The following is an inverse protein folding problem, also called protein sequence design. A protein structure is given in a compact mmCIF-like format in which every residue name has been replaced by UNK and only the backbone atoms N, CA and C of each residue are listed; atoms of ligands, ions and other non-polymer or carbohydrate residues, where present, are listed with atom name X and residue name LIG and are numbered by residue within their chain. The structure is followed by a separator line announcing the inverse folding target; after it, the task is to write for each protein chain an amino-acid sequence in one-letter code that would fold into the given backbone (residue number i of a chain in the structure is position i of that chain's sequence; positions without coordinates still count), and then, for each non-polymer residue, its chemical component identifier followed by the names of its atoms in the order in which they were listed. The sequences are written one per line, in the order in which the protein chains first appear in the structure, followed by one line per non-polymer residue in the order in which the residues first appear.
data_IF_765213977370
#
_entry.id   IF_765213977370
#
_cell.length_a   1.000
_cell.length_b   1.000
_cell.length_c   1.000
_cell.angle_alpha   90.00
_cell.angle_beta   90.00
_cell.angle_gamma   90.00
#
_symmetry.space_group_name_H-M   'P 1'
#
loop_
_entity.id
_entity.type
_entity.pdbx_description
1 polymer ?
#
# COMPACT_ATOMS: atom_id res chain seq x y z
N UNK A 1 -16.91 -16.89 -29.64
CA UNK A 1 -17.79 -16.46 -29.50
C UNK A 1 -17.77 -15.38 -27.90
N UNK A 2 -17.79 -14.62 -27.57
CA UNK A 2 -18.05 -13.50 -26.52
C UNK A 2 -18.45 -12.22 -26.97
N UNK A 3 -19.78 -12.27 -26.59
CA UNK A 3 -20.94 -10.86 -26.86
C UNK A 3 -21.58 -10.48 -25.77
N UNK A 4 -21.52 -11.38 -24.82
CA UNK A 4 -22.62 -11.29 -23.92
C UNK A 4 -22.38 -10.66 -22.49
N UNK A 5 -21.01 -10.00 -22.23
CA UNK A 5 -20.75 -9.29 -21.48
C UNK A 5 -20.66 -7.52 -21.75
N UNK A 6 -21.11 -7.49 -22.69
CA UNK A 6 -21.40 -5.82 -23.09
C UNK A 6 -22.69 -5.01 -22.86
N UNK A 7 -23.96 -5.72 -23.03
CA UNK A 7 -24.80 -5.09 -22.65
C UNK A 7 -25.52 -4.81 -21.02
N UNK A 8 -24.66 -5.74 -20.37
CA UNK A 8 -24.93 -5.22 -18.80
C UNK A 8 -23.87 -4.25 -18.53
N UNK A 9 -22.68 -4.38 -18.81
CA UNK A 9 -21.89 -2.83 -18.44
C UNK A 9 -22.32 -1.42 -19.15
N UNK A 10 -23.22 -1.34 -20.55
CA UNK A 10 -23.82 0.36 -20.77
C UNK A 10 -24.75 0.33 -19.73
N UNK A 11 -25.40 0.03 -18.96
CA UNK A 11 -26.13 0.25 -18.05
C UNK A 11 -26.09 0.79 -16.61
N UNK A 12 -24.54 0.55 -16.27
CA UNK A 12 -24.13 0.98 -15.71
C UNK A 12 -23.07 1.29 -15.55
N UNK A 13 -22.30 1.88 -17.02
CA UNK A 13 -21.15 3.23 -17.06
C UNK A 13 -21.85 4.24 -17.45
N UNK A 14 -22.51 4.65 -16.49
CA UNK A 14 -22.81 6.21 -15.96
C UNK A 14 -22.06 6.22 -14.90
N UNK A 15 -22.08 5.62 -13.51
CA UNK A 15 -21.64 5.11 -12.08
C UNK A 15 -20.38 4.92 -11.91
N UNK A 16 -19.85 3.84 -12.93
CA UNK A 16 -18.41 3.10 -12.98
C UNK A 16 -17.08 4.13 -13.52
N UNK A 17 -17.79 4.92 -14.41
CA UNK A 17 -16.63 5.97 -15.25
C UNK A 17 -16.74 7.46 -14.31
N UNK A 18 -17.40 7.16 -13.13
CA UNK A 18 -16.77 8.48 -12.17
C UNK A 18 -16.19 8.01 -11.05
N UNK A 19 -15.45 6.11 -11.36
CA UNK A 19 -14.62 5.62 -10.52
C UNK A 19 -13.18 5.74 -10.57
N UNK A 20 -12.50 5.59 -9.48
CA UNK A 20 -10.80 5.34 -10.07
C UNK A 20 -10.41 4.35 -10.80
N UNK A 21 -11.53 3.43 -11.12
CA UNK A 21 -11.69 1.67 -11.68
C UNK A 21 -11.55 2.20 -13.70
N UNK A 22 -12.07 3.37 -14.23
CA UNK A 22 -11.90 3.58 -15.60
C UNK A 22 -11.08 3.73 -16.32
N UNK A 23 -9.36 4.14 -16.15
CA UNK A 23 -8.61 4.12 -16.81
C UNK A 23 -7.87 2.40 -16.78
N UNK A 24 -8.61 1.57 -16.01
CA UNK A 24 -7.99 -0.01 -15.44
C UNK A 24 -8.66 -0.56 -16.78
N UNK A 25 -9.83 -0.17 -17.14
CA UNK A 25 -10.79 -1.24 -18.05
C UNK A 25 -10.13 -1.24 -19.30
N UNK A 26 -9.27 0.07 -19.69
CA UNK A 26 -9.22 0.56 -21.05
C UNK A 26 -8.01 -0.49 -21.82
N UNK A 27 -7.46 0.14 -20.53
CA UNK A 27 -5.58 -1.09 -20.45
C UNK A 27 -5.49 -2.27 -20.68
N UNK A 28 -6.06 -3.02 -19.36
CA UNK A 28 -6.47 -4.23 -19.92
C UNK A 28 -6.69 -5.05 -20.90
N UNK A 29 -6.66 -4.50 -22.00
CA UNK A 29 -6.80 -4.98 -22.95
C UNK A 29 -5.24 -4.76 -24.03
N UNK A 30 -4.73 -4.97 -23.30
CA UNK A 30 -2.93 -4.72 -24.31
C UNK A 30 -1.93 -4.59 -23.17
N UNK A 31 -1.37 -6.17 -23.21
CA UNK A 31 -0.17 -6.67 -23.22
C UNK A 31 0.65 -7.42 -21.86
N UNK A 32 1.56 -8.07 -21.74
CA UNK A 32 2.51 -8.54 -20.95
C UNK A 32 3.25 -8.02 -19.81
N UNK A 33 3.55 -8.87 -18.92
CA UNK A 33 4.62 -8.41 -17.40
C UNK A 33 6.03 -8.94 -17.61
N UNK A 34 7.22 -9.05 -17.02
CA UNK A 34 8.09 -9.48 -16.44
C UNK A 34 9.22 -8.55 -15.37
N UNK A 35 9.69 -9.47 -14.93
CA UNK A 35 9.49 -10.07 -13.51
C UNK A 35 9.77 -9.20 -11.96
N UNK A 36 9.64 -9.55 -10.93
CA UNK A 36 9.57 -9.65 -9.38
C UNK A 36 10.64 -9.66 -8.82
N UNK A 37 10.94 -8.20 -7.69
CA UNK A 37 11.92 -8.59 -6.81
C UNK A 37 11.94 -9.46 -5.89
N UNK A 38 12.91 -9.78 -5.47
CA UNK A 38 12.93 -11.18 -4.30
C UNK A 38 12.65 -10.43 -2.89
N UNK A 39 11.99 -11.29 -1.43
CA UNK A 39 11.83 -10.96 -0.34
C UNK A 39 13.10 -11.55 0.87
N UNK A 40 12.95 -10.32 1.31
CA UNK A 40 12.74 -10.18 2.96
C UNK A 40 12.79 -8.89 3.84
N UNK A 41 11.48 -8.71 3.74
CA UNK A 41 11.27 -7.07 3.97
C UNK A 41 10.41 -7.04 5.38
N UNK A 42 9.84 -8.35 5.64
CA UNK A 42 9.25 -8.03 6.74
C UNK A 42 9.10 -7.95 8.15
N UNK A 43 11.12 -7.50 8.17
CA UNK A 43 11.36 -7.82 9.52
C UNK A 43 11.53 -6.31 9.79
N UNK A 44 11.46 -5.56 8.83
CA UNK A 44 11.27 -3.69 8.33
C UNK A 44 9.99 -3.72 9.43
N UNK A 45 8.88 -3.92 8.67
CA UNK A 45 7.62 -3.60 9.22
C UNK A 45 7.61 -4.25 10.64
N UNK A 46 8.08 -5.23 11.30
CA UNK A 46 8.01 -5.54 12.61
C UNK A 46 8.96 -4.36 13.68
N UNK A 47 9.63 -3.85 13.15
CA UNK A 47 10.51 -2.35 13.88
C UNK A 47 9.15 -1.36 13.63
N UNK A 48 8.25 -1.23 13.43
CA UNK A 48 7.27 -0.69 13.65
C UNK A 48 6.75 -1.01 14.56
N UNK A 49 6.41 -1.70 15.13
CA UNK A 49 5.76 -2.22 16.53
C UNK A 49 6.46 -1.46 17.58
N UNK A 50 7.83 -1.42 17.56
CA UNK A 50 8.61 -0.74 18.65
C UNK A 50 8.11 1.02 18.25
N UNK A 51 8.24 1.08 17.52
CA UNK A 51 7.75 2.91 17.39
C UNK A 51 6.34 3.29 17.96
N UNK A 52 5.64 2.74 17.42
CA UNK A 52 4.30 2.94 18.28
C UNK A 52 3.90 2.32 19.61
N UNK A 53 4.78 1.35 20.25
CA UNK A 53 5.36 1.20 21.62
C UNK A 53 5.65 2.09 22.38
N UNK A 54 5.69 3.33 21.73
CA UNK A 54 6.79 4.39 22.57
C UNK A 54 5.45 5.41 23.75
N UNK A 55 5.98 6.20 24.63
CA UNK A 55 5.12 6.20 25.79
C UNK A 55 4.07 7.08 25.65
N UNK A 56 4.26 8.13 24.49
CA UNK A 56 3.58 9.09 23.53
C UNK A 56 2.05 8.23 22.80
N UNK A 57 2.53 6.97 22.66
CA UNK A 57 1.17 6.66 21.58
C UNK A 57 0.91 5.37 22.98
N UNK A 58 1.44 4.83 23.59
CA UNK A 58 0.83 4.40 24.66
C UNK A 58 -0.52 5.06 25.32
N UNK A 59 0.46 6.05 25.88
CA UNK A 59 -0.70 7.16 26.45
C UNK A 59 -2.39 6.99 25.85
N UNK A 60 -2.72 7.04 24.28
CA UNK A 60 -3.98 6.56 24.06
C UNK A 60 -4.27 4.97 23.55
N UNK A 61 -4.70 4.40 24.09
CA UNK A 61 -4.90 3.17 23.91
C UNK A 61 -5.82 3.04 22.44
N UNK A 62 -6.86 3.66 22.23
CA UNK A 62 -7.22 3.63 20.65
C UNK A 62 -6.34 3.70 19.33
N UNK A 63 -5.71 4.87 19.53
CA UNK A 63 -4.39 5.03 18.54
C UNK A 63 -3.56 4.06 18.42
N UNK A 64 -2.76 3.37 20.36
CA UNK A 64 -1.82 2.65 19.51
C UNK A 64 -2.57 1.03 19.40
N UNK A 65 -4.05 0.79 19.25
CA UNK A 65 -4.39 -0.29 18.92
C UNK A 65 -4.49 -0.02 17.15
N UNK A 66 -5.15 1.24 16.88
CA UNK A 66 -4.95 1.62 15.73
C UNK A 66 -3.89 1.46 14.56
N UNK A 67 -2.89 1.49 15.30
CA UNK A 67 -1.61 1.54 14.45
C UNK A 67 -1.18 0.17 14.94
N UNK A 68 -1.22 -0.68 15.63
CA UNK A 68 -1.00 -1.93 16.24
C UNK A 68 -1.73 -2.97 15.06
N UNK A 69 -2.71 -2.83 14.59
CA UNK A 69 -4.00 -3.67 13.64
C UNK A 69 -3.40 -3.03 12.54
N UNK A 70 -3.03 -1.86 11.98
CA UNK A 70 -2.83 -1.66 10.43
C UNK A 70 -1.09 -1.75 10.33
N UNK A 71 -0.43 -2.13 11.19
CA UNK A 71 1.05 -3.04 11.13
C UNK A 71 0.62 -4.24 10.66
N UNK A 72 0.27 -4.67 11.48
CA UNK A 72 -0.68 -6.40 11.23
C UNK A 72 -0.76 -6.79 10.19
N UNK A 73 -1.81 -5.96 9.59
CA UNK A 73 -2.61 -6.42 8.65
C UNK A 73 -1.26 -5.77 7.12
N UNK A 74 -0.54 -4.92 7.75
CA UNK A 74 0.88 -4.63 6.56
C UNK A 74 1.53 -5.97 6.60
N UNK A 75 2.22 -6.19 7.90
CA UNK A 75 2.82 -7.84 7.99
C UNK A 75 2.11 -8.86 7.03
N UNK A 76 1.17 -9.33 7.47
CA UNK A 76 0.15 -9.91 6.31
C UNK A 76 0.33 -10.18 5.11
N UNK A 77 0.04 -8.74 4.82
CA UNK A 77 0.24 -8.14 3.46
C UNK A 77 1.09 -8.52 2.62
N UNK A 78 2.50 -8.62 3.42
CA UNK A 78 3.92 -8.98 3.13
C UNK A 78 4.37 -10.61 2.94
N UNK A 79 3.53 -11.24 3.83
CA UNK A 79 3.50 -12.49 3.91
C UNK A 79 2.83 -12.84 3.11
N UNK A 80 1.46 -12.83 2.32
CA UNK A 80 0.80 -13.41 1.50
C UNK A 80 1.62 -12.80 0.43
N UNK A 81 2.16 -11.68 -0.44
CA UNK A 81 2.71 -11.49 -1.34
C UNK A 81 3.64 -12.46 -1.55
N UNK A 82 4.66 -12.45 -0.66
CA UNK A 82 6.08 -13.41 -0.51
C UNK A 82 5.80 -15.09 -1.06
N UNK A 83 4.43 -15.56 -0.34
CA UNK A 83 4.32 -17.08 -0.76
C UNK A 83 3.80 -16.80 -2.16
N UNK A 84 2.47 -15.99 -2.45
CA UNK A 84 2.23 -16.19 -3.55
C UNK A 84 3.35 -15.49 -4.76
N UNK A 85 4.16 -14.60 -4.44
CA UNK A 85 5.19 -14.86 -5.46
C UNK A 85 5.93 -15.87 -5.82
N UNK A 86 6.26 -16.66 -4.74
CA UNK A 86 7.25 -17.75 -4.87
C UNK A 86 6.12 -18.84 -5.84
N UNK A 87 4.55 -18.76 -5.59
CA UNK A 87 4.51 -19.67 -6.45
C UNK A 87 4.11 -18.78 -7.27
N UNK A 88 4.64 -18.13 -7.73
CA UNK A 88 3.86 -17.60 -9.48
C UNK A 88 3.11 -17.26 -9.57
N UNK A 89 1.68 -17.04 -8.47
CA UNK A 89 0.45 -16.44 -8.45
C UNK A 89 0.49 -15.03 -8.57
N UNK A 90 -0.84 -14.61 -8.85
CA UNK A 90 -1.15 -12.94 -8.86
C UNK A 90 -1.28 -12.93 -7.50
N UNK A 91 -0.51 -11.69 -6.90
CA UNK A 91 -0.10 -11.22 -5.87
C UNK A 91 -0.80 -9.81 -5.79
N UNK A 92 -1.25 -9.23 -6.88
CA UNK A 92 -1.57 -7.65 -7.18
C UNK A 92 -2.96 -7.32 -6.36
N UNK A 93 -3.84 -8.35 -6.34
CA UNK A 93 -5.37 -8.30 -5.40
C UNK A 93 -4.75 -8.34 -4.13
N UNK A 94 -4.24 -8.94 -3.41
CA UNK A 94 -3.62 -8.95 -1.94
C UNK A 94 -3.09 -7.73 -2.09
N UNK A 95 -1.93 -7.01 -2.37
CA UNK A 95 -1.88 -5.32 -2.05
C UNK A 95 -2.32 -4.59 -2.16
N UNK A 96 -3.70 -4.25 -2.54
CA UNK A 96 -4.63 -3.69 -2.09
C UNK A 96 -5.86 -3.64 -1.16
N UNK A 97 -5.72 -5.08 -0.42
CA UNK A 97 -5.83 -5.40 0.76
C UNK A 97 -5.76 -4.73 1.97
N UNK A 98 -4.84 -4.40 2.60
CA UNK A 98 -4.47 -3.61 2.92
C UNK A 98 -5.10 -2.23 3.26
N UNK A 99 -4.78 -1.07 2.72
CA UNK A 99 -6.16 -0.14 2.67
C UNK A 99 -7.67 -0.21 2.93
N UNK A 100 -8.34 -1.80 2.79
CA UNK A 100 -9.60 -1.58 3.09
C UNK A 100 -9.59 -2.63 4.10
N UNK A 101 -8.83 -3.32 4.79
CA UNK A 101 -8.44 -3.24 6.01
C UNK A 101 -7.87 -2.79 7.32
N UNK A 102 -7.37 -1.68 7.39
CA UNK A 102 -7.04 -0.53 8.03
C UNK A 102 -8.64 -0.52 9.07
N UNK A 103 -8.37 -0.20 10.30
CA UNK A 103 -9.15 0.76 10.82
C UNK A 103 -9.35 1.80 10.48
N UNK A 104 -10.68 2.59 10.68
CA UNK A 104 -11.29 3.76 10.42
C UNK A 104 -10.26 5.47 11.19
N UNK A 105 -10.35 5.00 12.72
CA UNK A 105 -9.37 5.32 13.86
C UNK A 105 -7.78 5.78 12.63
N UNK A 106 -6.86 4.50 12.40
CA UNK A 106 -5.81 4.88 11.89
C UNK A 106 -6.13 5.56 9.92
N UNK A 107 -7.22 5.60 9.57
CA UNK A 107 -7.16 7.00 8.57
C UNK A 107 -7.65 8.35 8.68
N UNK A 108 -8.16 8.32 10.16
CA UNK A 108 -8.08 9.55 10.50
C UNK A 108 -6.66 10.44 11.18
N UNK A 109 -5.98 9.63 11.83
CA UNK A 109 -4.43 10.09 11.93
C UNK A 109 -3.86 9.85 10.86
N UNK A 110 -4.02 9.74 9.65
CA UNK A 110 -3.05 9.42 8.49
C UNK A 110 -3.64 11.03 7.92
N UNK A 111 -4.82 11.45 8.48
CA UNK A 111 -5.42 12.47 7.80
C UNK A 111 -5.33 13.74 8.78
N UNK A 112 -4.75 13.61 9.39
CA UNK A 112 -4.27 14.55 10.48
C UNK A 112 -2.73 14.70 10.65
N UNK A 113 -2.12 13.78 9.78
CA UNK A 113 -0.65 13.73 9.33
C UNK A 113 0.30 13.65 10.32
N UNK A 114 -0.67 12.67 11.54
CA UNK A 114 0.32 11.90 11.98
C UNK A 114 1.68 11.25 11.98
N UNK A 115 2.87 11.21 12.54
CA UNK A 115 4.05 10.82 11.71
C UNK A 115 4.22 8.98 11.54
N UNK A 116 3.55 8.94 12.77
CA UNK A 116 3.99 7.31 13.24
C UNK A 116 2.88 6.77 12.29
N UNK A 117 1.69 7.19 11.67
CA UNK A 117 0.88 7.00 10.34
C UNK A 117 1.09 6.83 9.29
N UNK A 118 1.77 8.19 9.06
CA UNK A 118 2.64 8.22 7.72
C UNK A 118 3.97 7.69 7.65
N UNK A 119 4.10 7.33 8.41
CA UNK A 119 5.74 5.88 8.43
C UNK A 119 5.25 4.91 8.31
N UNK A 120 3.56 3.90 9.15
CA UNK A 120 3.17 3.17 8.02
C UNK A 120 2.56 3.12 6.62
N UNK A 121 2.50 4.29 6.48
CA UNK A 121 2.77 4.29 4.88
C UNK A 121 3.54 4.03 3.97
N UNK A 122 4.56 4.89 4.16
CA UNK A 122 5.55 4.77 3.72
C UNK A 122 6.48 3.45 3.12
N UNK A 123 6.06 2.78 4.67
CA UNK A 123 6.28 1.06 4.19
C UNK A 123 5.25 0.12 3.19
N UNK A 124 3.71 0.77 3.72
CA UNK A 124 2.76 0.07 2.56
C UNK A 124 3.33 0.63 1.07
N UNK A 125 3.62 2.05 1.00
CA UNK A 125 4.38 2.30 -0.53
C UNK A 125 5.48 1.65 -1.06
N UNK A 126 6.69 1.38 0.18
CA UNK A 126 7.74 0.07 -0.49
C UNK A 126 6.72 -1.35 -0.64
N UNK A 127 5.90 -1.88 -0.63
CA UNK A 127 5.00 -2.96 -0.95
C UNK A 127 4.63 -2.77 -2.39
N UNK A 128 3.87 -1.10 -2.47
CA UNK A 128 3.37 -0.84 -3.74
C UNK A 128 4.43 -0.87 -5.07
N UNK A 129 6.09 -0.45 -4.50
CA UNK A 129 6.90 -0.68 -5.48
C UNK A 129 6.99 -2.50 -6.34
N UNK A 130 6.49 -3.18 -5.19
CA UNK A 130 6.19 -4.37 -6.51
C UNK A 130 5.15 -4.19 -8.02
N UNK A 131 4.26 -3.30 -7.99
CA UNK A 131 3.35 -2.88 -8.74
C UNK A 131 3.73 -1.58 -9.91
N UNK A 132 5.20 -1.73 -9.93
CA UNK A 132 5.20 -0.44 -10.58
C UNK A 132 5.96 -0.83 -12.30
N UNK A 133 5.87 -2.34 -12.44
CA UNK A 133 5.09 -2.88 -13.53
C UNK A 133 4.31 -2.69 -14.20
N UNK A 134 2.72 -2.46 -13.10
CA UNK A 134 1.50 -2.47 -13.62
C UNK A 134 1.95 -0.86 -14.28
N UNK A 135 1.56 -0.65 -15.55
CA UNK A 135 1.28 0.56 -16.06
C UNK A 135 0.46 1.12 -14.92
N UNK A 136 -0.45 1.45 -14.22
CA UNK A 136 -1.33 2.08 -13.60
C UNK A 136 -0.84 2.43 -12.19
N UNK A 137 0.49 1.76 -11.91
CA UNK A 137 1.12 1.88 -10.60
C UNK A 137 2.44 2.39 -10.62
N UNK A 138 2.70 2.65 -11.95
CA UNK A 138 4.16 2.67 -12.01
C UNK A 138 4.34 4.51 -11.53
N UNK A 139 5.25 4.74 -11.02
CA UNK A 139 5.89 5.87 -10.26
C UNK A 139 4.65 5.85 -8.67
N UNK A 140 3.65 4.83 -8.32
CA UNK A 140 2.94 5.62 -7.35
C UNK A 140 3.31 5.73 -6.25
N UNK A 141 4.52 4.53 -6.10
CA UNK A 141 5.30 4.18 -4.71
C UNK A 141 6.42 5.37 -4.40
N UNK A 142 7.01 5.92 -5.35
CA UNK A 142 8.14 7.08 -5.06
C UNK A 142 7.29 8.05 -5.22
N UNK A 143 6.57 8.37 -5.29
CA UNK A 143 5.34 9.60 -5.60
C UNK A 143 5.24 9.72 -3.81
N UNK A 144 4.39 8.30 -3.12
CA UNK A 144 3.89 8.22 -1.60
C UNK A 144 4.98 8.86 -0.69
N UNK A 145 6.26 7.75 -1.26
CA UNK A 145 7.51 8.19 -0.28
C UNK A 145 7.82 9.75 -0.16
N UNK A 146 7.97 10.30 -1.49
CA UNK A 146 8.65 11.75 -1.69
C UNK A 146 7.22 12.73 -0.89
N UNK A 147 6.42 12.48 -1.53
CA UNK A 147 5.43 13.20 -0.45
C UNK A 147 5.16 12.97 1.01
N UNK A 148 5.82 12.07 1.99
CA UNK A 148 5.82 11.32 3.15
C UNK A 148 7.10 12.29 3.80
N UNK A 149 8.14 12.18 3.11
CA UNK A 149 9.44 12.84 3.37
C UNK A 149 9.25 14.50 3.72
N UNK A 150 8.23 15.36 2.70
CA UNK A 150 8.04 16.48 2.69
C UNK A 150 7.69 16.69 3.61
N UNK A 151 6.24 16.18 4.28
CA UNK A 151 5.81 16.32 5.10
C UNK A 151 6.52 15.75 6.34
N UNK A 152 7.18 14.90 6.39
CA UNK A 152 7.43 14.25 7.93
C UNK A 152 9.23 14.79 7.77
N UNK A 153 9.14 15.59 8.46
CA UNK A 153 11.01 16.48 9.38
C UNK A 153 11.76 15.59 9.52
N UNK A 154 13.39 16.01 9.40
CA UNK A 154 14.50 15.18 9.57
C UNK A 154 14.33 14.13 10.72
N UNK A 155 13.90 14.25 11.79
CA UNK A 155 13.56 13.58 12.69
C UNK A 155 13.06 11.97 12.45
N UNK A 156 11.93 11.81 11.10
CA UNK A 156 11.84 10.09 11.16
C UNK A 156 12.43 9.91 9.52
N UNK A 157 13.12 11.11 9.57
CA UNK A 157 14.71 10.32 8.36
C UNK A 157 14.65 8.80 8.53
N UNK A 158 14.91 8.13 9.68
CA UNK A 158 15.50 6.87 10.17
C UNK A 158 14.74 6.13 9.46
N UNK A 159 13.46 6.19 9.98
CA UNK A 159 12.06 5.20 9.72
C UNK A 159 11.65 5.26 8.09
N UNK A 160 12.55 6.29 7.31
CA UNK A 160 12.19 6.79 5.87
C UNK A 160 13.39 5.64 5.18
N UNK A 161 14.40 5.82 5.53
CA UNK A 161 15.51 5.18 5.30
C UNK A 161 15.39 3.85 3.95
N UNK A 162 14.68 3.05 4.48
CA UNK A 162 14.26 1.55 3.60
C UNK A 162 13.13 1.59 2.85
N UNK A 163 12.01 2.59 3.13
CA UNK A 163 11.19 2.95 1.73
C UNK A 163 11.67 4.00 0.75
N UNK A 164 12.68 4.73 1.24
CA UNK A 164 13.55 5.43 0.07
C UNK A 164 14.19 4.53 -0.80
N UNK A 165 14.49 3.63 -0.09
CA UNK A 165 15.91 2.58 -0.77
C UNK A 165 14.89 2.05 -1.75
N UNK A 166 13.94 0.44 -1.04
CA UNK A 166 12.81 0.46 -1.99
C UNK A 166 12.85 1.17 -3.21
N UNK A 167 11.81 2.16 -2.99
CA UNK A 167 11.08 3.47 -3.96
C UNK A 167 12.26 4.11 -5.28
N UNK A 168 13.73 3.95 -4.72
CA UNK A 168 14.49 4.83 -5.29
C UNK A 168 14.00 6.26 -4.82
N UNK A 169 14.38 7.02 -3.96
CA UNK A 169 13.65 8.12 -4.24
C UNK A 169 14.49 8.79 -3.31
#
# INVERSE_FOLDING_TARGET
MVRGCNSVLQTQWGTLSRSFLAPLLHKAMTQQTAPSHDVHDSERVTDLLRLCSSERVAQDRETANAYALAIHQLLNSYTQVSILSERKQDFVPVIFVWPIAIPQTYLKLLGERKPEAMVILAHYSALLQRLDDQWFMKGWARYLVKQIETTLGEEWQPWLCWPKEVTGV
#
